data_IF_930828455561
#
_entry.id   IF_930828455561
#
_cell.length_a   1.000
_cell.length_b   1.000
_cell.length_c   1.000
_cell.angle_alpha   90.00
_cell.angle_beta   90.00
_cell.angle_gamma   90.00
#
_symmetry.space_group_name_H-M   'P 1'
#
loop_
_entity.id
_entity.type
_entity.pdbx_description
1 polymer ?
#
# COMPACT_ATOMS: atom_id res chain seq x y z
N UNK A 1 -27.06 0.08 1.46
CA UNK A 1 -25.96 -0.31 3.06
C UNK A 1 -27.17 0.48 3.85
N UNK A 2 -27.57 -0.39 5.30
CA UNK A 2 -28.38 0.13 6.52
C UNK A 2 -27.70 0.05 7.74
N UNK A 3 -26.90 1.30 7.42
CA UNK A 3 -26.16 1.96 8.79
C UNK A 3 -26.71 1.87 9.89
N UNK A 4 -27.92 2.45 10.71
CA UNK A 4 -29.16 2.57 11.38
C UNK A 4 -29.09 1.59 12.59
N UNK A 5 -29.25 0.13 12.35
CA UNK A 5 -29.35 -0.88 13.34
C UNK A 5 -27.51 -0.78 13.71
N UNK A 6 -26.88 -0.61 12.91
CA UNK A 6 -25.19 -0.67 13.87
C UNK A 6 -24.99 0.68 14.64
N UNK A 7 -25.85 2.13 14.07
CA UNK A 7 -25.62 3.21 15.21
C UNK A 7 -26.76 2.55 16.33
N UNK A 8 -27.73 2.18 15.75
CA UNK A 8 -28.30 1.66 17.36
C UNK A 8 -27.70 0.70 18.45
N UNK A 9 -26.92 -0.33 18.12
CA UNK A 9 -25.74 -1.24 18.25
C UNK A 9 -25.04 -0.36 19.36
N UNK A 10 -24.24 0.11 18.58
CA UNK A 10 -23.21 1.21 19.35
C UNK A 10 -23.72 2.27 20.34
N UNK A 11 -24.97 2.98 19.92
CA UNK A 11 -25.59 4.10 21.11
C UNK A 11 -25.77 3.28 22.00
N UNK A 12 -26.82 1.96 22.18
CA UNK A 12 -26.89 1.40 22.99
C UNK A 12 -25.97 0.45 24.07
N UNK A 13 -25.14 -0.15 23.80
CA UNK A 13 -24.05 -0.70 24.06
C UNK A 13 -23.05 0.54 25.28
N UNK A 14 -22.90 2.04 24.45
CA UNK A 14 -22.45 3.08 25.06
C UNK A 14 -23.58 3.64 26.42
N UNK A 15 -24.65 3.03 26.33
CA UNK A 15 -25.74 3.60 27.56
C UNK A 15 -26.27 5.05 27.37
N UNK A 16 -26.07 5.42 25.82
CA UNK A 16 -26.86 6.55 25.30
C UNK A 16 -28.31 6.61 24.84
N UNK A 17 -29.03 7.40 25.40
CA UNK A 17 -30.19 7.58 25.24
C UNK A 17 -30.39 8.30 23.74
N UNK A 18 -31.64 8.08 22.67
CA UNK A 18 -31.87 9.01 21.33
C UNK A 18 -31.96 10.06 21.87
N UNK A 19 -32.50 10.46 22.81
CA UNK A 19 -33.04 12.23 22.95
C UNK A 19 -31.41 12.86 22.92
N UNK A 20 -30.26 11.91 23.95
CA UNK A 20 -29.28 12.79 24.24
C UNK A 20 -28.06 12.29 22.58
N UNK A 21 -28.01 11.58 21.89
CA UNK A 21 -27.60 11.27 20.39
C UNK A 21 -28.38 12.45 19.63
N UNK A 22 -29.74 12.54 19.50
CA UNK A 22 -29.89 13.39 18.30
C UNK A 22 -30.11 14.74 18.93
N UNK A 23 -29.82 14.68 20.12
CA UNK A 23 -29.86 16.47 20.15
C UNK A 23 -29.08 17.59 19.81
N UNK A 24 -29.26 18.28 18.89
CA UNK A 24 -28.84 19.39 18.37
C UNK A 24 -28.18 19.09 16.94
N UNK A 25 -29.15 17.86 16.30
CA UNK A 25 -28.66 17.10 15.18
C UNK A 25 -29.83 17.11 14.51
N UNK A 26 -30.48 16.49 15.24
CA UNK A 26 -32.14 15.89 14.45
C UNK A 26 -33.12 15.58 15.58
N UNK A 27 -34.74 15.07 15.06
CA UNK A 27 -35.28 14.86 15.81
C UNK A 27 -35.14 13.85 16.80
N UNK A 28 -35.54 13.30 17.44
CA UNK A 28 -35.75 11.96 18.42
C UNK A 28 -36.11 10.86 17.09
N UNK A 29 -37.35 11.47 16.82
CA UNK A 29 -38.20 10.96 15.50
C UNK A 29 -37.92 10.08 14.66
N UNK A 30 -36.94 11.32 13.90
CA UNK A 30 -35.90 10.74 12.66
C UNK A 30 -34.75 9.77 13.10
N UNK A 31 -34.33 9.72 14.47
CA UNK A 31 -32.93 9.27 15.09
C UNK A 31 -33.65 7.81 14.89
N UNK A 32 -34.98 7.28 15.87
CA UNK A 32 -35.46 6.36 15.86
C UNK A 32 -35.73 5.98 14.77
N UNK A 33 -36.42 6.27 13.49
CA UNK A 33 -36.51 5.78 12.21
C UNK A 33 -35.30 5.51 11.70
N UNK A 34 -34.17 6.46 11.53
CA UNK A 34 -33.24 5.79 11.39
C UNK A 34 -32.54 4.24 11.66
N UNK A 35 -32.34 4.65 13.16
CA UNK A 35 -32.03 3.32 13.33
C UNK A 35 -32.92 2.05 13.25
N UNK A 36 -34.04 2.18 12.72
CA UNK A 36 -35.05 0.89 12.64
C UNK A 36 -34.58 0.98 10.81
N UNK A 37 -33.92 1.47 10.19
CA UNK A 37 -33.70 1.47 9.05
C UNK A 37 -34.64 1.65 7.94
N UNK A 38 -35.56 2.90 8.35
CA UNK A 38 -36.99 3.71 8.35
C UNK A 38 -36.33 4.95 7.39
N UNK A 39 -34.78 5.31 7.43
CA UNK A 39 -35.00 7.17 7.01
C UNK A 39 -33.30 6.63 7.15
N UNK A 40 -32.44 7.49 6.05
CA UNK A 40 -31.72 7.84 5.29
C UNK A 40 -31.27 9.08 6.33
N UNK A 41 -30.09 9.74 7.06
CA UNK A 41 -30.09 10.90 6.82
C UNK A 41 -28.65 11.75 5.89
N UNK A 42 -29.11 12.34 6.04
CA UNK A 42 -27.53 13.12 5.02
C UNK A 42 -26.92 13.06 5.99
N UNK A 43 -25.45 12.99 5.12
CA UNK A 43 -24.47 12.60 5.53
C UNK A 43 -23.56 13.94 6.32
N UNK A 44 -24.06 15.08 6.32
CA UNK A 44 -23.67 16.00 7.42
C UNK A 44 -23.93 15.46 8.89
N UNK A 45 -24.98 14.94 9.20
CA UNK A 45 -25.79 14.31 10.18
C UNK A 45 -25.39 13.09 10.59
N UNK A 46 -24.93 12.24 9.56
CA UNK A 46 -24.39 10.97 10.18
C UNK A 46 -23.02 11.32 10.66
N UNK A 47 -22.16 12.16 10.22
CA UNK A 47 -21.06 12.19 10.58
C UNK A 47 -21.18 13.21 12.01
N UNK A 48 -21.85 14.25 12.15
CA UNK A 48 -22.11 14.54 13.66
C UNK A 48 -22.54 13.06 14.69
N UNK A 49 -23.66 12.74 14.25
CA UNK A 49 -23.87 11.41 15.46
C UNK A 49 -22.74 10.74 15.68
N UNK A 50 -21.58 9.97 14.41
CA UNK A 50 -20.55 9.15 14.71
C UNK A 50 -19.40 10.42 15.39
N UNK A 51 -19.45 11.47 15.20
CA UNK A 51 -19.14 12.03 16.94
C UNK A 51 -19.46 12.10 17.99
N UNK A 52 -20.29 12.18 17.75
CA UNK A 52 -20.83 11.55 19.49
C UNK A 52 -20.71 10.68 19.96
N UNK A 53 -20.54 9.67 19.06
CA UNK A 53 -20.60 8.05 19.68
C UNK A 53 -18.83 7.87 19.35
N UNK A 54 -18.03 8.75 19.54
CA UNK A 54 -16.87 8.46 19.88
C UNK A 54 -16.17 7.32 18.11
N UNK A 55 -17.12 7.52 17.10
CA UNK A 55 -16.45 6.69 16.53
C UNK A 55 -16.33 7.27 14.92
N UNK A 56 -15.58 6.54 14.44
CA UNK A 56 -15.24 6.83 12.97
C UNK A 56 -15.79 6.43 11.92
N UNK A 57 -15.89 7.12 10.57
CA UNK A 57 -16.53 6.20 9.54
C UNK A 57 -16.00 4.66 9.16
N UNK A 58 -14.95 5.18 9.07
CA UNK A 58 -14.40 3.75 9.25
C UNK A 58 -14.70 1.98 9.78
N UNK A 59 -14.63 2.65 11.01
CA UNK A 59 -14.95 1.98 12.15
C UNK A 59 -16.26 1.28 11.90
N UNK A 60 -17.60 2.44 11.62
CA UNK A 60 -18.85 2.25 11.62
C UNK A 60 -19.30 0.97 10.07
N UNK A 61 -18.99 1.59 9.24
CA UNK A 61 -18.52 0.69 8.20
C UNK A 61 -17.43 -0.62 8.28
N UNK A 62 -17.16 -0.89 9.03
CA UNK A 62 -16.17 -2.31 9.48
C UNK A 62 -17.43 -3.16 10.35
N UNK A 63 -17.90 -2.49 11.11
CA UNK A 63 -18.89 -2.90 11.87
C UNK A 63 -20.29 -3.25 11.16
N UNK A 64 -20.53 -2.46 9.96
CA UNK A 64 -21.63 -2.99 9.36
C UNK A 64 -21.09 -4.22 8.49
N UNK A 65 -20.45 -4.35 7.68
CA UNK A 65 -19.62 -5.49 7.19
C UNK A 65 -19.44 -6.72 8.14
N UNK A 66 -19.93 -6.48 9.47
CA UNK A 66 -19.62 -7.69 10.20
C UNK A 66 -17.78 -8.00 10.65
N UNK A 67 -17.32 -7.13 10.66
CA UNK A 67 -15.80 -6.92 10.78
C UNK A 67 -15.37 -7.66 9.52
N UNK A 68 -15.91 -7.42 8.64
CA UNK A 68 -15.00 -7.64 7.34
C UNK A 68 -14.69 -6.02 6.99
N UNK A 69 -13.67 -6.42 6.29
CA UNK A 69 -12.90 -5.32 5.36
C UNK A 69 -13.35 -5.22 3.99
N UNK A 70 -13.66 -3.83 3.62
CA UNK A 70 -14.19 -3.55 2.22
C UNK A 70 -13.70 -4.74 1.16
N UNK A 71 -14.49 -4.54 0.37
CA UNK A 71 -14.32 -6.44 -0.82
C UNK A 71 -12.87 -6.03 -1.50
N UNK A 72 -12.62 -4.53 -2.14
CA UNK A 72 -11.47 -4.27 -2.64
C UNK A 72 -10.39 -4.75 -2.01
N UNK A 73 -10.24 -4.14 -0.38
CA UNK A 73 -9.11 -4.20 0.35
C UNK A 73 -8.86 -5.66 0.84
N UNK A 74 -10.35 -6.61 1.16
CA UNK A 74 -10.06 -7.83 1.16
C UNK A 74 -9.54 -8.85 0.07
N UNK A 75 -9.74 -8.62 -1.01
CA UNK A 75 -9.67 -8.96 -2.35
C UNK A 75 -7.40 -8.56 -2.39
N UNK A 76 -6.90 -7.20 -2.23
CA UNK A 76 -5.70 -6.98 -2.10
C UNK A 76 -5.13 -7.60 -1.15
N UNK A 77 -5.71 -7.75 -0.03
CA UNK A 77 -5.12 -8.27 1.23
C UNK A 77 -4.61 -10.53 1.14
N UNK A 78 -5.67 -10.67 0.34
CA UNK A 78 -5.86 -12.27 -0.28
C UNK A 78 -5.05 -12.68 -1.35
N UNK A 79 -4.65 -11.44 -2.36
CA UNK A 79 -3.53 -11.47 -3.60
C UNK A 79 -1.98 -11.57 -2.80
N UNK A 80 -2.10 -10.41 -1.93
CA UNK A 80 -0.61 -10.47 -1.12
C UNK A 80 -0.68 -11.37 -0.26
N UNK A 81 -1.56 -11.82 0.33
CA UNK A 81 -0.82 -12.86 1.42
C UNK A 81 -0.84 -14.37 0.38
N UNK A 82 -1.95 -14.42 -0.11
CA UNK A 82 -1.62 -16.19 -1.13
C UNK A 82 -0.15 -15.37 -2.01
N UNK A 83 0.50 -14.30 -2.30
CA UNK A 83 1.70 -14.49 -3.40
C UNK A 83 2.45 -14.83 -2.13
N UNK A 84 2.64 -13.95 -0.75
CA UNK A 84 3.62 -14.28 0.25
C UNK A 84 3.92 -15.74 0.44
N UNK A 85 3.12 -16.55 0.66
CA UNK A 85 2.75 -17.59 1.03
C UNK A 85 3.39 -18.85 -0.19
N UNK A 86 3.38 -18.38 -1.74
CA UNK A 86 4.10 -18.98 -2.71
C UNK A 86 2.48 -20.01 -2.81
N UNK A 87 0.75 -19.47 -2.48
CA UNK A 87 0.05 -20.35 -2.93
C UNK A 87 -0.46 -19.86 -4.26
N UNK A 88 0.08 -20.09 -5.44
CA UNK A 88 0.26 -19.65 -6.78
C UNK A 88 -1.34 -19.95 -7.51
N UNK A 89 -2.38 -21.36 -6.63
CA UNK A 89 -3.62 -21.61 -7.19
C UNK A 89 -5.09 -20.16 -6.63
N UNK A 90 -4.46 -20.09 -5.45
CA UNK A 90 -5.14 -19.13 -4.67
C UNK A 90 -4.66 -17.92 -5.32
N UNK A 91 -3.62 -17.02 -6.08
CA UNK A 91 -3.13 -16.01 -6.64
C UNK A 91 -4.27 -16.16 -7.89
N UNK A 92 -4.23 -17.56 -8.95
CA UNK A 92 -5.07 -17.42 -10.26
C UNK A 92 -6.52 -17.27 -9.98
N UNK A 93 -7.01 -17.97 -8.59
CA UNK A 93 -8.40 -17.75 -8.08
C UNK A 93 -9.13 -16.24 -8.24
N UNK A 94 -8.25 -15.64 -6.91
CA UNK A 94 -8.66 -14.55 -6.42
C UNK A 94 -8.05 -13.37 -8.08
N UNK A 95 -7.07 -13.58 -8.62
CA UNK A 95 -7.14 -12.67 -9.72
C UNK A 95 -8.03 -13.01 -10.94
N UNK A 96 -9.03 -14.26 -11.37
CA UNK A 96 -9.97 -14.31 -12.27
C UNK A 96 -11.43 -13.64 -11.32
N UNK A 97 -11.47 -13.65 -9.88
CA UNK A 97 -12.47 -13.12 -9.78
C UNK A 97 -12.60 -11.41 -9.69
N UNK A 98 -11.43 -10.66 -9.06
CA UNK A 98 -11.13 -9.80 -9.73
C UNK A 98 -11.47 -9.56 -11.21
N UNK A 99 -11.12 -10.02 -12.31
CA UNK A 99 -11.73 -9.76 -12.89
C UNK A 99 -13.29 -9.81 -13.56
N UNK A 100 -13.81 -10.78 -12.68
CA UNK A 100 -15.19 -11.00 -13.31
C UNK A 100 -16.05 -10.22 -12.47
N UNK A 101 -15.51 -9.42 -11.29
CA UNK A 101 -15.96 -8.33 -10.82
C UNK A 101 -16.01 -6.81 -11.31
N UNK A 102 -14.67 -6.82 -12.18
CA UNK A 102 -14.55 -6.14 -13.12
C UNK A 102 -15.55 -5.75 -14.35
N UNK A 103 -15.84 -6.64 -14.96
CA UNK A 103 -16.59 -7.07 -15.92
C UNK A 103 -18.04 -7.08 -15.90
N UNK A 104 -18.29 -6.92 -14.87
CA UNK A 104 -19.46 -6.62 -13.92
C UNK A 104 -19.92 -5.41 -13.66
N UNK A 105 -18.90 -4.94 -13.17
CA UNK A 105 -18.94 -3.26 -12.72
C UNK A 105 -18.29 -2.37 -13.51
N UNK A 106 -17.57 -2.50 -14.17
CA UNK A 106 -16.57 -1.48 -15.06
C UNK A 106 -15.89 -1.04 -14.07
N UNK A 107 -15.46 -1.25 -12.94
CA UNK A 107 -14.89 -0.62 -11.51
C UNK A 107 -13.45 -0.71 -11.87
N UNK A 108 -12.53 -0.17 -12.39
CA UNK A 108 -10.96 -0.37 -12.90
C UNK A 108 -10.17 -1.19 -11.88
N UNK A 109 -10.61 -0.53 -10.35
CA UNK A 109 -9.78 -0.85 -9.32
C UNK A 109 -9.98 -2.67 -9.42
N UNK A 110 -10.79 -3.14 -9.51
CA UNK A 110 -10.55 -4.89 -10.08
C UNK A 110 -9.39 -5.32 -11.14
N UNK A 111 -10.05 -4.43 -12.11
CA UNK A 111 -8.84 -4.67 -13.12
C UNK A 111 -7.59 -4.54 -12.68
N UNK A 112 -7.14 -3.46 -12.14
CA UNK A 112 -5.86 -3.39 -11.12
C UNK A 112 -5.18 -4.62 -10.93
N UNK A 113 -6.31 -5.31 -9.91
CA UNK A 113 -6.03 -6.43 -8.97
C UNK A 113 -5.57 -7.39 -9.70
N UNK A 114 -6.85 -7.58 -10.48
CA UNK A 114 -6.43 -8.74 -11.67
C UNK A 114 -4.89 -8.45 -12.60
N UNK A 115 -4.54 -7.34 -12.87
CA UNK A 115 -3.33 -7.36 -13.66
C UNK A 115 -2.44 -7.91 -12.06
N UNK A 116 -2.34 -7.33 -11.67
CA UNK A 116 -1.37 -7.60 -10.33
C UNK A 116 -1.23 -8.94 -9.60
N UNK A 117 -2.53 -9.54 -9.85
CA UNK A 117 -2.25 -11.41 -9.60
C UNK A 117 -1.57 -11.78 -10.61
N UNK A 118 -1.85 -11.73 -12.11
CA UNK A 118 -1.38 -11.68 -13.20
C UNK A 118 0.01 -11.76 -13.25
N UNK A 119 0.73 -10.16 -12.81
CA UNK A 119 2.18 -10.09 -12.53
C UNK A 119 2.67 -10.71 -11.49
N UNK A 120 2.46 -11.64 -10.60
CA UNK A 120 2.37 -11.91 -9.40
C UNK A 120 3.12 -13.45 -10.31
N UNK A 121 2.00 -14.12 -10.84
CA UNK A 121 2.09 -15.12 -11.47
C UNK A 121 3.51 -15.12 -12.54
N UNK A 122 3.47 -13.99 -13.42
CA UNK A 122 4.48 -14.03 -14.20
C UNK A 122 6.13 -13.56 -13.70
N UNK A 123 6.37 -13.25 -12.24
CA UNK A 123 7.39 -12.57 -11.62
C UNK A 123 7.79 -14.47 -11.29
N UNK A 124 7.21 -15.35 -10.94
CA UNK A 124 7.53 -16.57 -10.95
C UNK A 124 7.35 -17.65 -11.97
N UNK A 125 7.36 -17.34 -12.81
CA UNK A 125 7.01 -18.24 -14.34
C UNK A 125 5.78 -18.90 -14.67
N UNK A 126 5.16 -18.85 -13.09
CA UNK A 126 3.57 -19.51 -13.23
C UNK A 126 2.78 -18.53 -14.56
N UNK A 127 3.25 -18.42 -15.89
CA UNK A 127 2.33 -18.08 -16.91
C UNK A 127 0.63 -18.41 -17.06
N UNK A 128 -0.27 -17.34 -16.88
CA UNK A 128 -1.29 -17.48 -17.17
C UNK A 128 -2.36 -17.33 -17.91
N UNK A 129 -3.05 -15.92 -17.91
CA UNK A 129 -3.67 -15.39 -18.98
C UNK A 129 -2.81 -14.34 -19.37
N UNK A 130 -2.24 -13.38 -19.07
CA UNK A 130 -0.62 -12.60 -19.45
C UNK A 130 0.37 -13.10 -18.96
N UNK A 131 1.06 -12.95 -21.16
CA UNK A 131 2.18 -13.91 -21.07
C UNK A 131 3.65 -12.80 -20.56
N UNK A 132 3.75 -11.36 -20.82
CA UNK A 132 4.28 -10.65 -20.50
C UNK A 132 3.89 -9.50 -19.32
N UNK A 133 5.14 -8.98 -18.60
CA UNK A 133 5.02 -7.78 -17.63
C UNK A 133 4.82 -6.37 -18.43
N UNK A 134 5.50 -6.46 -19.75
CA UNK A 134 5.21 -5.37 -20.48
C UNK A 134 3.98 -5.01 -20.93
N UNK A 135 2.85 -6.11 -20.96
CA UNK A 135 1.57 -5.96 -21.05
C UNK A 135 0.84 -5.10 -19.98
N UNK A 136 1.43 -5.88 -18.69
CA UNK A 136 0.62 -5.48 -17.73
C UNK A 136 1.31 -3.71 -17.08
N UNK A 137 2.58 -3.25 -17.76
CA UNK A 137 3.12 -2.02 -17.75
C UNK A 137 2.70 -1.35 -18.90
N UNK A 138 2.19 -1.74 -20.14
CA UNK A 138 1.16 -1.04 -21.22
C UNK A 138 -0.57 -1.13 -20.67
N UNK A 139 -0.95 -1.50 -19.76
CA UNK A 139 -2.02 -1.33 -19.16
C UNK A 139 -2.38 -0.29 -17.67
N UNK A 140 -1.12 0.01 -17.16
CA UNK A 140 -0.97 0.40 -15.67
C UNK A 140 -0.68 2.23 -16.23
N UNK A 141 0.60 1.83 -17.23
CA UNK A 141 1.41 3.71 -18.11
C UNK A 141 -0.20 4.57 -18.65
N UNK A 142 -0.32 4.11 -19.17
CA UNK A 142 -1.88 4.92 -20.04
C UNK A 142 -2.87 5.48 -18.68
N UNK A 143 -2.94 4.50 -17.38
CA UNK A 143 -4.06 5.13 -16.38
C UNK A 143 -2.83 5.92 -15.93
N UNK A 144 -2.25 5.78 -14.81
CA UNK A 144 -1.36 6.55 -14.15
C UNK A 144 -0.68 8.08 -14.70
N UNK A 145 -0.67 8.49 -16.26
CA UNK A 145 -0.67 9.07 -17.22
C UNK A 145 -2.09 9.94 -17.18
N UNK A 146 -3.06 9.07 -17.64
CA UNK A 146 -4.45 9.75 -17.78
C UNK A 146 -5.22 10.62 -16.74
N UNK A 147 -4.70 10.10 -15.54
CA UNK A 147 -5.07 10.97 -13.98
C UNK A 147 -4.45 12.43 -14.23
N UNK A 148 -4.99 13.60 -13.80
CA UNK A 148 -4.95 14.82 -14.16
C UNK A 148 -3.76 15.03 -12.66
N UNK A 149 -4.40 14.54 -11.71
CA UNK A 149 -4.10 14.86 -9.60
C UNK A 149 -4.31 13.14 -9.41
N UNK A 150 -3.15 12.90 -8.83
CA UNK A 150 -2.71 11.90 -7.94
C UNK A 150 -3.59 11.89 -6.70
N UNK A 151 -4.76 10.38 -6.27
CA UNK A 151 -4.53 10.31 -4.88
C UNK A 151 -4.07 9.18 -4.59
N UNK A 152 -4.48 9.01 -3.55
CA UNK A 152 -3.91 7.57 -2.39
C UNK A 152 -3.81 6.55 -2.97
N UNK A 153 -4.59 6.37 -4.12
CA UNK A 153 -5.01 5.12 -5.11
C UNK A 153 -3.88 5.50 -6.00
N UNK A 154 -3.85 6.15 -6.74
CA UNK A 154 -2.82 6.01 -7.84
C UNK A 154 -0.93 6.04 -7.28
N UNK A 155 -0.88 6.65 -5.52
CA UNK A 155 0.40 6.52 -5.59
C UNK A 155 0.24 5.11 -4.96
N UNK A 156 -0.57 4.00 -4.17
CA UNK A 156 -0.80 2.85 -4.31
C UNK A 156 -0.35 2.03 -4.89
N UNK A 157 -1.12 2.30 -6.25
CA UNK A 157 -1.31 1.63 -7.72
C UNK A 157 0.05 1.60 -8.11
N UNK A 158 0.94 2.62 -7.92
CA UNK A 158 2.25 2.92 -8.83
C UNK A 158 2.85 2.02 -8.18
N UNK A 159 3.09 2.23 -6.86
CA UNK A 159 3.81 1.11 -5.85
C UNK A 159 3.40 -0.67 -5.67
N UNK A 160 2.40 -0.58 -6.44
CA UNK A 160 2.43 -2.01 -6.88
C UNK A 160 2.69 -2.15 -8.48
N UNK A 161 2.67 -1.59 -9.17
CA UNK A 161 3.27 -2.12 -10.36
C UNK A 161 4.72 -2.18 -10.25
N UNK A 162 5.48 -1.12 -9.68
CA UNK A 162 6.94 -1.04 -10.04
C UNK A 162 7.38 -2.13 -10.50
N UNK A 163 7.65 -3.52 -10.08
CA UNK A 163 8.32 -4.41 -10.78
C UNK A 163 8.06 -4.42 -11.98
N UNK A 164 7.14 -4.04 -12.21
CA UNK A 164 6.72 -4.49 -13.99
C UNK A 164 7.30 -2.67 -14.86
N UNK A 165 8.26 -1.87 -14.56
CA UNK A 165 8.21 -0.82 -15.17
C UNK A 165 9.99 -0.43 -14.97
N UNK A 166 10.63 0.07 -15.83
CA UNK A 166 12.09 0.33 -16.58
C UNK A 166 12.55 1.30 -14.92
N UNK A 167 13.76 1.50 -14.84
CA UNK A 167 13.82 2.25 -13.96
C UNK A 167 13.77 4.18 -14.83
N UNK A 168 14.06 4.25 -16.41
CA UNK A 168 13.39 4.98 -16.63
C UNK A 168 11.98 5.30 -16.28
N UNK A 169 11.14 4.90 -16.66
CA UNK A 169 8.93 5.00 -16.27
C UNK A 169 9.49 5.04 -14.70
N UNK A 170 10.08 4.10 -14.04
CA UNK A 170 10.21 4.28 -12.32
C UNK A 170 10.59 5.68 -11.63
N UNK A 171 11.68 6.06 -12.54
CA UNK A 171 11.95 7.65 -12.11
C UNK A 171 10.83 8.54 -12.59
N UNK A 172 10.59 8.91 -13.76
CA UNK A 172 9.60 9.66 -14.10
C UNK A 172 8.19 9.47 -13.46
N UNK A 173 7.67 8.55 -13.22
CA UNK A 173 6.48 8.67 -12.08
C UNK A 173 6.80 8.71 -11.10
N UNK A 174 8.24 8.37 -10.35
CA UNK A 174 8.57 8.86 -8.87
C UNK A 174 8.81 10.39 -9.24
N UNK A 175 9.65 10.88 -9.54
CA UNK A 175 9.44 12.18 -9.83
C UNK A 175 8.06 13.51 -9.65
N UNK A 176 7.03 12.34 -10.42
CA UNK A 176 5.88 13.05 -10.10
C UNK A 176 5.42 13.02 -9.01
N UNK A 177 5.02 11.53 -8.46
CA UNK A 177 4.71 11.31 -7.11
C UNK A 177 5.11 12.23 -5.81
N UNK A 178 6.77 12.26 -5.96
CA UNK A 178 7.21 13.30 -5.27
C UNK A 178 7.07 14.31 -5.09
N UNK A 179 6.43 15.10 -5.93
CA UNK A 179 6.31 16.50 -6.14
C UNK A 179 4.35 17.04 -5.37
N UNK A 180 3.62 15.54 -5.99
CA UNK A 180 1.99 15.61 -5.93
C UNK A 180 2.25 14.81 -4.18
N UNK A 181 3.03 14.06 -3.89
CA UNK A 181 2.94 13.85 -2.24
C UNK A 181 2.67 14.94 -1.07
N UNK A 182 3.48 15.75 -1.61
CA UNK A 182 3.43 17.15 -0.66
C UNK A 182 2.03 17.30 -0.02
N UNK A 183 1.22 17.47 -0.56
CA UNK A 183 -0.07 17.55 0.26
C UNK A 183 -0.80 16.66 0.92
N UNK A 184 -0.35 15.19 0.64
CA UNK A 184 -0.43 14.45 1.91
C UNK A 184 0.21 14.28 3.01
N UNK A 185 1.16 15.02 3.62
CA UNK A 185 2.07 15.06 4.48
C UNK A 185 1.49 14.87 5.70
N UNK A 186 0.30 15.56 6.15
CA UNK A 186 -0.22 15.68 7.42
C UNK A 186 -1.48 14.25 7.59
N UNK A 187 -1.74 13.74 5.96
CA UNK A 187 -2.37 12.62 6.55
C UNK A 187 -1.73 11.42 6.62
N UNK A 188 -1.78 10.70 7.91
CA UNK A 188 -1.27 9.37 8.36
C UNK A 188 -0.56 8.68 7.92
N UNK A 189 -2.27 7.92 7.02
CA UNK A 189 -2.06 6.64 6.16
C UNK A 189 -1.22 6.47 4.85
N UNK A 190 -1.09 8.06 4.53
CA UNK A 190 0.12 8.49 3.40
C UNK A 190 1.85 7.94 3.83
N UNK A 191 1.78 8.44 5.23
CA UNK A 191 3.42 8.20 5.18
C UNK A 191 4.00 7.00 4.92
N UNK A 192 3.77 5.80 5.11
CA UNK A 192 4.64 4.75 5.00
C UNK A 192 3.88 4.52 3.37
N UNK A 193 2.97 5.08 2.92
CA UNK A 193 3.26 4.88 1.14
C UNK A 193 3.67 5.50 0.50
N UNK A 194 4.41 6.81 1.10
CA UNK A 194 5.58 7.60 0.84
C UNK A 194 6.57 7.11 0.96
N UNK A 195 7.34 6.49 1.99
CA UNK A 195 8.54 5.89 2.30
C UNK A 195 8.46 4.76 1.00
N UNK A 196 7.67 3.77 1.34
CA UNK A 196 7.44 2.33 0.78
C UNK A 196 7.50 2.88 -0.62
N UNK A 197 7.17 3.32 -1.15
CA UNK A 197 7.46 3.86 -2.81
C UNK A 197 8.72 4.48 -3.10
N UNK A 198 8.74 5.53 -2.65
CA UNK A 198 10.83 5.99 -2.67
C UNK A 198 11.51 4.96 -2.34
N UNK A 199 11.32 4.14 -1.71
CA UNK A 199 12.43 2.40 -1.44
C UNK A 199 12.20 2.05 -2.37
N UNK A 200 10.90 1.71 -3.17
CA UNK A 200 11.13 0.42 -3.91
C UNK A 200 10.98 1.13 -5.41
N UNK A 201 11.01 2.91 -5.78
CA UNK A 201 11.80 3.09 -6.76
C UNK A 201 13.17 3.05 -6.78
N UNK A 202 13.70 3.40 -5.93
CA UNK A 202 15.12 3.46 -5.68
C UNK A 202 15.79 2.02 -5.67
N UNK A 203 15.51 1.00 -5.12
CA UNK A 203 15.42 -0.59 -5.87
C UNK A 203 15.09 -0.87 -6.86
N UNK A 204 13.95 -0.56 -7.59
CA UNK A 204 14.07 -0.65 -9.39
C UNK A 204 15.56 0.05 -9.62
N UNK A 205 15.82 1.10 -9.45
CA UNK A 205 16.92 2.13 -9.93
C UNK A 205 18.59 1.11 -10.00
N UNK A 206 18.55 0.45 -8.95
CA UNK A 206 19.31 0.04 -8.28
C UNK A 206 19.62 -1.13 -9.29
N UNK A 207 18.84 -2.16 -9.05
CA UNK A 207 18.48 -3.44 -9.99
C UNK A 207 19.18 -3.01 -11.54
N UNK A 208 19.16 -1.85 -11.68
CA UNK A 208 19.68 -1.48 -13.27
C UNK A 208 20.78 -0.62 -13.41
N UNK A 209 21.43 -0.50 -12.42
CA UNK A 209 22.51 -0.34 -11.95
C UNK A 209 22.49 1.28 -12.14
N UNK A 210 21.22 2.08 -12.28
CA UNK A 210 21.44 3.05 -12.24
C UNK A 210 21.28 3.52 -10.50
N UNK A 211 22.61 3.82 -9.86
CA UNK A 211 23.14 4.34 -8.73
C UNK A 211 22.54 5.57 -8.31
N UNK A 212 22.69 6.48 -9.47
CA UNK A 212 23.01 7.84 -8.79
C UNK A 212 21.42 7.84 -8.76
N UNK A 213 20.24 7.78 -9.36
CA UNK A 213 18.45 7.75 -9.09
C UNK A 213 18.32 6.97 -8.14
N UNK A 214 19.09 5.76 -7.63
CA UNK A 214 18.87 4.82 -6.86
C UNK A 214 19.39 5.81 -5.40
N UNK A 215 20.40 6.46 -4.99
CA UNK A 215 20.83 7.49 -3.96
C UNK A 215 20.10 8.80 -3.77
N UNK A 216 19.31 9.19 -5.27
CA UNK A 216 18.30 10.04 -5.35
C UNK A 216 16.81 9.42 -3.96
N UNK A 217 16.38 8.57 -4.33
CA UNK A 217 15.16 8.14 -4.44
C UNK A 217 15.49 7.77 -2.44
N UNK A 218 16.27 6.78 -2.09
CA UNK A 218 16.98 6.79 -0.77
C UNK A 218 16.74 8.02 -0.23
N UNK A 219 17.75 8.98 -0.33
CA UNK A 219 17.88 10.07 0.46
C UNK A 219 16.31 10.79 1.10
N UNK A 220 15.35 10.62 -0.12
CA UNK A 220 13.73 10.96 0.52
C UNK A 220 13.34 10.05 1.09
N UNK A 221 13.71 8.88 0.91
CA UNK A 221 12.95 7.66 1.69
C UNK A 221 13.37 7.32 3.07
N UNK A 222 14.88 7.72 3.26
CA UNK A 222 15.55 7.57 5.06
C UNK A 222 14.33 8.30 5.57
N UNK A 223 14.16 9.82 5.73
CA UNK A 223 13.87 10.88 6.87
C UNK A 223 12.56 10.50 7.45
N UNK A 224 11.56 9.66 6.07
CA UNK A 224 10.19 9.06 6.21
C UNK A 224 10.17 8.24 7.20
N UNK A 225 10.92 7.54 7.28
CA UNK A 225 10.94 6.41 7.70
C UNK A 225 11.62 6.87 9.27
N UNK A 226 12.29 7.85 9.55
CA UNK A 226 12.09 8.32 10.63
C UNK A 226 10.72 9.07 11.74
N UNK A 227 10.14 9.57 10.86
CA UNK A 227 8.99 10.69 10.95
C UNK A 227 8.09 9.23 11.48
N UNK A 228 7.78 8.31 11.11
CA UNK A 228 6.88 7.11 11.15
C UNK A 228 6.91 6.33 12.55
N UNK A 229 8.11 6.30 12.77
CA UNK A 229 8.34 4.60 13.67
C UNK A 229 8.86 3.93 12.90
N UNK A 230 8.86 3.78 11.31
CA UNK A 230 9.06 2.33 10.41
C UNK A 230 10.85 1.70 10.87
N UNK A 231 11.11 1.24 11.91
CA UNK A 231 12.41 1.02 11.99
C UNK A 231 13.13 0.19 11.19
N UNK A 232 11.86 -0.71 10.94
CA UNK A 232 12.53 -2.26 9.76
C UNK A 232 12.99 -1.49 8.81
N UNK A 233 12.00 -0.80 8.00
CA UNK A 233 11.82 -0.01 6.68
C UNK A 233 12.79 0.54 6.75
N UNK A 234 13.37 1.28 8.09
CA UNK A 234 14.56 2.38 7.87
C UNK A 234 16.16 1.51 7.72
N UNK A 235 16.07 0.34 8.64
CA UNK A 235 17.14 -0.83 8.05
C UNK A 235 17.33 -1.23 6.80
N UNK A 236 16.12 -1.72 6.24
CA UNK A 236 16.29 -2.13 4.68
C UNK A 236 16.78 -0.57 3.64
N UNK A 237 16.31 0.26 4.59
CA UNK A 237 16.55 1.77 3.48
C UNK A 237 18.09 1.77 3.59
N UNK A 238 18.97 1.77 4.51
CA UNK A 238 20.04 1.93 4.95
C UNK A 238 21.00 0.73 4.62
N UNK A 239 20.65 -0.25 4.21
CA UNK A 239 21.12 -1.24 3.43
C UNK A 239 21.66 -1.23 2.09
N UNK A 240 20.23 -0.90 1.42
CA UNK A 240 20.53 0.06 -0.28
C UNK A 240 21.17 1.03 -0.09
N UNK A 241 20.75 2.26 0.63
CA UNK A 241 21.65 3.41 0.68
C UNK A 241 23.54 3.22 0.57
N UNK A 242 23.80 1.91 1.33
CA UNK A 242 25.41 1.82 1.82
C UNK A 242 25.76 1.24 0.40
N UNK A 243 24.70 0.27 -0.12
CA UNK A 243 25.24 -0.50 -1.50
C UNK A 243 25.54 0.64 -2.62
N UNK A 244 24.43 1.51 -2.66
CA UNK A 244 24.45 2.31 -3.41
C UNK A 244 25.61 3.67 -3.39
N UNK A 245 25.76 3.59 -2.17
CA UNK A 245 27.56 4.67 -1.84
C UNK A 245 28.27 3.78 -2.59
N UNK A 246 28.80 2.67 -1.97
CA UNK A 246 29.58 1.72 -2.16
C UNK A 246 30.01 1.50 -4.02
N UNK A 247 29.01 1.35 -4.58
CA UNK A 247 28.96 0.91 -6.60
C UNK A 247 29.07 2.46 -6.57
N UNK A 248 28.92 3.58 -6.20
CA UNK A 248 29.19 5.11 -6.64
C UNK A 248 30.35 5.38 -6.29
N UNK A 249 31.34 4.39 -5.79
CA UNK A 249 32.55 5.26 -4.78
C UNK A 249 32.20 6.12 -3.60
N UNK A 250 31.56 6.71 -3.34
CA UNK A 250 31.40 7.68 -2.34
C UNK A 250 31.68 7.59 -1.45
N UNK A 251 31.58 5.99 -0.79
CA UNK A 251 32.12 5.15 0.09
C UNK A 251 33.23 4.22 0.21
N UNK A 252 34.34 3.76 0.77
CA UNK A 252 35.45 2.77 1.06
C UNK A 252 34.88 1.96 1.24
N UNK A 253 34.38 2.10 2.59
CA UNK A 253 34.43 1.04 3.78
C UNK A 253 32.47 0.06 3.72
N UNK A 254 32.35 -0.71 3.53
CA UNK A 254 31.23 -1.46 4.05
C UNK A 254 31.03 -2.22 5.39
N UNK A 255 31.86 -1.63 5.89
CA UNK A 255 31.67 -1.39 7.75
C UNK A 255 30.25 -1.59 8.41
N UNK A 256 29.67 -0.13 7.79
CA UNK A 256 28.10 -0.01 7.93
C UNK A 256 26.70 -0.75 7.36
N UNK A 257 27.34 -1.01 6.06
CA UNK A 257 26.41 -1.96 5.40
C UNK A 257 26.56 -3.51 6.24
N UNK A 258 27.74 -4.18 6.72
CA UNK A 258 27.58 -5.03 7.02
C UNK A 258 26.94 -4.87 9.00
N UNK A 259 27.16 -3.73 9.60
CA UNK A 259 26.24 -3.66 10.64
C UNK A 259 25.16 -3.36 10.83
N UNK A 260 24.04 -2.76 9.44
CA UNK A 260 22.66 -3.17 9.42
C UNK A 260 22.48 -4.31 9.02
N UNK A 261 23.26 -4.80 7.98
CA UNK A 261 22.63 -6.55 7.87
C UNK A 261 22.77 -7.20 8.86
N UNK A 262 23.85 -7.41 10.06
CA UNK A 262 24.40 -8.01 11.80
C UNK A 262 22.88 -7.65 12.50
N UNK A 263 22.34 -6.13 12.12
CA UNK A 263 20.84 -5.96 12.83
C UNK A 263 20.13 -6.61 12.35
N UNK A 264 19.58 -6.73 11.18
CA UNK A 264 18.39 -7.70 10.91
C UNK A 264 18.35 -9.11 11.57
N UNK A 265 19.57 -10.10 11.15
CA UNK A 265 20.04 -11.41 11.86
C UNK A 265 19.85 -10.99 13.29
N UNK A 266 20.01 -10.14 14.00
CA UNK A 266 20.30 -10.10 15.78
C UNK A 266 18.33 -10.11 15.97
N UNK A 267 17.85 -9.39 15.25
CA UNK A 267 16.42 -9.30 15.36
C UNK A 267 15.47 -10.33 14.43
N UNK A 268 16.61 -11.36 14.44
CA UNK A 268 15.69 -12.78 13.48
C UNK A 268 14.94 -12.44 12.28
N UNK A 269 15.07 -11.30 11.16
CA UNK A 269 15.04 -11.13 10.37
C UNK A 269 15.43 -11.79 9.32
N UNK A 270 15.44 -13.20 9.04
CA UNK A 270 16.33 -14.17 8.38
C UNK A 270 16.47 -14.21 6.95
N UNK A 271 15.06 -13.81 6.74
CA UNK A 271 14.75 -14.44 5.21
C UNK A 271 14.56 -12.79 5.08
N UNK A 272 14.59 -11.70 5.37
CA UNK A 272 14.85 -9.96 4.70
C UNK A 272 16.61 -9.89 4.97
N UNK A 273 17.19 -10.86 5.69
CA UNK A 273 18.61 -10.50 5.70
C UNK A 273 19.17 -11.64 4.50
N UNK A 274 18.81 -12.69 4.21
CA UNK A 274 19.11 -13.66 3.24
C UNK A 274 18.89 -12.66 1.94
N UNK A 275 17.69 -12.48 1.43
CA UNK A 275 17.14 -11.66 0.82
C UNK A 275 18.18 -10.40 0.29
N UNK A 276 18.53 -9.52 1.19
CA UNK A 276 19.31 -8.38 1.02
C UNK A 276 20.91 -8.73 0.82
N UNK A 277 21.37 -9.84 1.62
CA UNK A 277 23.22 -10.05 1.36
C UNK A 277 22.13 -10.78 0.22
N UNK A 278 21.98 -11.21 -0.74
CA UNK A 278 21.76 -11.61 -2.10
C UNK A 278 22.17 -10.31 -3.13
N UNK A 279 21.43 -9.38 -2.57
CA UNK A 279 21.06 -8.23 -3.51
C UNK A 279 22.93 -7.16 -3.30
N UNK A 280 23.54 -7.89 -1.95
CA UNK A 280 24.59 -6.82 -1.85
C UNK A 280 25.89 -8.01 -2.51
N UNK A 281 25.88 -8.96 -2.76
CA UNK A 281 26.72 -9.81 -3.71
C UNK A 281 26.53 -9.26 -5.14
N UNK A 282 24.97 -9.51 -5.55
CA UNK A 282 25.10 -8.55 -6.94
C UNK A 282 25.32 -7.74 -7.12
N UNK A 283 26.09 -6.75 -6.35
CA UNK A 283 26.51 -5.25 -7.03
C UNK A 283 27.93 -5.34 -6.12
N UNK A 284 27.75 -5.91 -5.25
CA UNK A 284 29.39 -6.07 -4.32
C UNK A 284 30.32 -7.00 -4.43
N UNK A 285 30.54 -8.30 -5.58
CA UNK A 285 30.73 -9.49 -5.16
C UNK A 285 31.92 -9.30 -4.21
N UNK A 286 33.53 -8.61 -4.50
CA UNK A 286 34.50 -8.73 -4.03
C UNK A 286 34.22 -8.20 -1.68
N UNK A 287 32.92 -8.07 -1.86
CA UNK A 287 32.68 -7.88 -0.47
C UNK A 287 31.99 -9.21 0.08
N UNK A 288 31.52 -9.98 -0.51
CA UNK A 288 30.63 -10.83 -0.02
C UNK A 288 30.75 -12.09 -0.46
N UNK A 289 31.93 -12.52 -1.69
CA UNK A 289 32.01 -13.75 -1.80
C UNK A 289 33.76 -14.37 -1.39
N UNK A 290 34.00 -13.34 -0.26
CA UNK A 290 35.33 -13.81 0.67
C UNK A 290 34.68 -14.41 1.97
#
# INVERSE_FOLDING_TARGET
>A
MHLGPVIKRVRTSKGIRQSVLADGIMSRSNLSRFEGGKYYPGYDKLILLLDKLEMSLEELLFLHYEYAQPVKRSLHLSLVEAANRYEFGKVRTVSHECRSMYEETGTEAYHHLYLLGQGFLLRYQREDEIGQLSRIAGAIKPYLLGVDRWFLYEFKLLNNFLFTLSSGDAVFFGNRAAAEFEKYQDFAESRTVKQHLMKNIATVCLKEHNYGQSLYFLSKALPLADKTNLLYDKIETLVYYEVTLLCLKQKDSPAELLNYLNILRQLEFTDSYEALKQVCRRHLPDVFDT
#
